data_IF_370547083502
#
_entry.id   IF_370547083502
#
_cell.length_a   1.000
_cell.length_b   1.000
_cell.length_c   1.000
_cell.angle_alpha   90.00
_cell.angle_beta   90.00
_cell.angle_gamma   90.00
#
_symmetry.space_group_name_H-M   'P 1'
#
loop_
_entity.id
_entity.type
_entity.pdbx_description
1 polymer ?
#
# COMPACT_ATOMS: atom_id res chain seq x y z
N UNK A 1 4.25 -27.93 55.68
CA UNK A 1 4.76 -28.05 54.11
C UNK A 1 3.64 -27.43 53.89
N UNK A 2 3.92 -26.16 53.67
CA UNK A 2 3.18 -24.95 52.95
C UNK A 2 3.63 -24.92 51.82
N UNK A 3 2.66 -25.17 50.47
CA UNK A 3 2.79 -24.61 49.33
C UNK A 3 2.62 -23.34 49.37
N UNK A 4 4.09 -22.77 49.26
CA UNK A 4 4.30 -21.55 48.62
C UNK A 4 4.03 -21.50 47.18
N UNK A 5 2.90 -21.72 46.45
CA UNK A 5 3.26 -21.22 45.08
C UNK A 5 3.59 -19.78 44.55
N UNK A 6 4.54 -19.73 44.06
CA UNK A 6 5.30 -18.68 43.36
C UNK A 6 4.02 -17.24 43.09
N UNK A 7 4.17 -16.18 43.83
CA UNK A 7 3.61 -15.04 42.92
C UNK A 7 3.88 -14.99 41.54
N UNK A 8 2.88 -15.09 40.74
CA UNK A 8 3.27 -14.47 39.13
C UNK A 8 2.56 -13.22 39.13
N UNK A 9 4.42 -12.92 39.41
CA UNK A 9 4.34 -11.45 39.02
C UNK A 9 4.17 -11.07 37.54
N UNK A 10 3.22 -10.34 37.01
CA UNK A 10 3.24 -10.16 35.16
C UNK A 10 3.98 -9.31 34.78
N UNK A 11 4.50 -8.99 33.86
CA UNK A 11 5.26 -8.59 32.74
C UNK A 11 4.65 -7.00 32.60
N UNK A 12 5.33 -6.03 33.05
CA UNK A 12 4.69 -4.83 33.15
C UNK A 12 4.72 -4.48 31.21
N UNK A 13 3.42 -4.20 30.78
CA UNK A 13 2.81 -3.59 29.89
C UNK A 13 4.16 -2.31 28.82
N UNK A 14 4.27 -2.30 27.95
CA UNK A 14 4.80 -0.94 27.48
C UNK A 14 4.70 0.13 28.18
N UNK A 15 3.49 0.11 28.16
CA UNK A 15 2.95 1.44 29.05
C UNK A 15 2.64 1.28 30.58
N UNK A 16 3.44 2.52 30.95
CA UNK A 16 3.01 1.92 32.64
C UNK A 16 2.59 3.60 32.62
N UNK A 17 0.94 4.29 32.44
CA UNK A 17 0.32 5.51 32.61
C UNK A 17 -0.23 4.78 34.21
N UNK A 18 0.45 6.25 35.35
CA UNK A 18 0.02 5.81 36.89
C UNK A 18 -1.13 6.76 36.84
N UNK A 19 -2.05 5.82 37.08
CA UNK A 19 -3.58 5.98 37.73
C UNK A 19 -3.26 6.33 38.61
N UNK A 20 -3.76 7.69 39.08
CA UNK A 20 -3.97 8.18 40.69
C UNK A 20 -5.62 7.27 40.93
N UNK A 21 -5.58 7.14 42.00
CA UNK A 21 -7.02 6.59 42.18
C UNK A 21 -8.10 7.51 42.65
N UNK A 22 -9.45 6.82 42.13
CA UNK A 22 -10.71 7.82 42.33
C UNK A 22 -11.58 6.70 42.36
N UNK A 23 -11.79 5.98 43.23
CA UNK A 23 -12.75 5.18 43.74
C UNK A 23 -14.48 5.68 43.21
N UNK A 24 -15.09 5.05 42.48
CA UNK A 24 -16.32 5.33 42.19
C UNK A 24 -16.70 3.37 41.24
N UNK A 25 -17.94 3.21 41.87
CA UNK A 25 -18.60 2.24 41.63
C UNK A 25 -19.72 2.08 40.52
N UNK A 26 -19.17 1.96 39.17
CA UNK A 26 -20.29 1.41 37.69
C UNK A 26 -20.25 0.61 37.49
N UNK A 27 -19.30 -0.75 37.54
CA UNK A 27 -18.66 -1.86 37.34
C UNK A 27 -19.24 -3.09 37.01
N UNK A 28 -20.87 -2.79 36.57
CA UNK A 28 -21.45 -3.96 36.20
C UNK A 28 -22.36 -3.63 35.10
N UNK A 29 -22.07 -2.98 34.02
CA UNK A 29 -22.76 -3.04 33.25
C UNK A 29 -21.32 -2.89 32.28
N UNK A 30 -20.27 -3.06 32.44
CA UNK A 30 -19.33 -2.98 31.18
C UNK A 30 -18.64 -4.42 31.14
N UNK A 31 -19.58 -5.65 31.89
CA UNK A 31 -18.96 -6.84 31.91
C UNK A 31 -20.27 -7.86 31.20
N UNK A 32 -21.26 -6.92 31.00
CA UNK A 32 -22.32 -7.64 30.21
C UNK A 32 -22.48 -7.00 28.63
N UNK A 33 -21.76 -5.88 28.52
CA UNK A 33 -21.40 -5.42 26.95
C UNK A 33 -20.13 -6.07 26.38
N UNK A 34 -19.18 -6.07 26.86
CA UNK A 34 -18.29 -6.93 26.81
C UNK A 34 -18.25 -8.42 25.88
N UNK A 35 -19.15 -9.23 26.74
CA UNK A 35 -19.48 -10.33 27.22
C UNK A 35 -20.13 -10.59 25.74
N UNK A 36 -20.99 -9.63 24.92
CA UNK A 36 -21.87 -9.71 23.65
C UNK A 36 -20.71 -9.61 22.95
N UNK A 37 -19.96 -8.91 22.75
CA UNK A 37 -19.03 -8.47 21.77
C UNK A 37 -18.27 -9.94 21.11
N UNK A 38 -17.61 -10.72 22.28
CA UNK A 38 -16.64 -11.61 22.45
C UNK A 38 -17.71 -12.83 21.89
N UNK A 39 -19.28 -12.56 22.27
CA UNK A 39 -20.23 -14.07 21.31
C UNK A 39 -20.29 -13.95 20.16
N UNK A 40 -20.44 -12.44 19.89
CA UNK A 40 -20.87 -12.08 18.82
C UNK A 40 -19.42 -12.59 17.36
N UNK A 41 -18.44 -12.40 18.11
CA UNK A 41 -17.24 -12.75 17.19
C UNK A 41 -17.05 -14.33 17.30
N UNK A 42 -17.30 -14.76 17.92
CA UNK A 42 -17.46 -16.53 17.82
C UNK A 42 -18.45 -16.88 17.63
N UNK A 43 -19.11 -16.38 16.90
CA UNK A 43 -20.46 -17.23 15.95
C UNK A 43 -20.20 -17.07 14.85
N UNK A 44 -18.94 -16.09 14.41
CA UNK A 44 -18.91 -16.28 12.79
C UNK A 44 -17.96 -17.15 12.30
N UNK A 45 -17.46 -17.71 13.07
CA UNK A 45 -16.01 -18.93 12.69
C UNK A 45 -16.64 -20.26 12.23
N UNK A 46 -18.04 -20.29 12.58
CA UNK A 46 -18.52 -21.70 12.68
C UNK A 46 -19.40 -22.15 12.01
N UNK A 47 -19.44 -22.04 10.43
CA UNK A 47 -20.20 -22.15 9.06
C UNK A 47 -19.32 -21.77 7.94
N UNK A 48 -18.53 -22.54 7.53
CA UNK A 48 -18.01 -23.10 5.97
C UNK A 48 -17.35 -24.33 6.31
N UNK A 49 -18.06 -25.53 5.42
CA UNK A 49 -16.38 -26.33 5.11
C UNK A 49 -17.77 -27.31 4.33
N UNK A 50 -18.05 -26.89 2.85
CA UNK A 50 -18.54 -28.35 2.06
C UNK A 50 -17.88 -28.08 0.74
N UNK A 51 -16.51 -28.85 0.32
CA UNK A 51 -16.16 -29.09 -0.94
C UNK A 51 -16.43 -28.42 -2.30
N UNK A 52 -15.41 -27.93 -3.21
CA UNK A 52 -15.58 -28.14 -3.95
C UNK A 52 -13.76 -28.27 -4.67
N UNK A 53 -13.79 -29.40 -5.26
CA UNK A 53 -12.53 -30.15 -5.84
C UNK A 53 -12.19 -29.90 -7.35
N UNK A 54 -11.42 -29.04 -7.61
CA UNK A 54 -11.00 -28.52 -8.82
C UNK A 54 -9.52 -28.58 -9.38
N UNK A 55 -9.38 -29.48 -10.26
CA UNK A 55 -7.92 -30.12 -11.41
C UNK A 55 -7.38 -29.10 -11.73
N UNK A 56 -6.36 -28.65 -11.42
CA UNK A 56 -4.87 -27.98 -12.22
C UNK A 56 -4.86 -28.44 -13.19
N UNK A 57 -4.12 -28.21 -14.40
CA UNK A 57 -3.83 -28.48 -15.59
C UNK A 57 -2.46 -27.70 -15.82
N UNK A 58 -1.34 -28.30 -16.42
CA UNK A 58 -0.10 -27.61 -16.07
C UNK A 58 0.27 -27.17 -17.79
N UNK A 59 0.72 -26.08 -17.62
CA UNK A 59 1.66 -25.54 -18.61
C UNK A 59 2.37 -25.92 -19.57
N UNK A 60 2.17 -26.23 -21.06
CA UNK A 60 3.85 -26.98 -21.55
C UNK A 60 4.65 -25.82 -21.85
N UNK A 61 5.96 -27.08 -20.89
CA UNK A 61 7.23 -26.13 -21.80
C UNK A 61 7.77 -25.86 -23.68
N UNK A 62 7.98 -24.83 -23.43
CA UNK A 62 8.24 -24.41 -24.92
C UNK A 62 9.93 -24.81 -25.16
N UNK A 63 10.48 -26.08 -26.15
CA UNK A 63 11.91 -25.96 -26.10
C UNK A 63 12.03 -24.79 -27.08
N UNK A 64 13.44 -24.18 -26.91
CA UNK A 64 13.81 -23.04 -28.42
C UNK A 64 15.40 -23.41 -28.16
N UNK A 65 15.50 -24.92 -28.90
CA UNK A 65 16.87 -24.95 -29.59
C UNK A 65 17.08 -23.87 -30.75
N UNK A 66 17.94 -23.10 -31.28
CA UNK A 66 18.69 -22.33 -32.61
C UNK A 66 20.16 -21.86 -31.99
N UNK A 67 20.90 -22.17 -32.66
CA UNK A 67 22.27 -21.83 -32.78
C UNK A 67 22.37 -20.89 -33.87
N UNK A 68 23.60 -20.16 -34.06
CA UNK A 68 24.08 -19.28 -35.25
C UNK A 68 24.24 -17.75 -34.80
N UNK A 69 24.66 -17.07 -34.72
CA UNK A 69 26.12 -16.60 -35.52
C UNK A 69 26.90 -15.39 -34.76
N UNK A 70 27.90 -15.40 -34.30
CA UNK A 70 28.92 -14.56 -33.58
C UNK A 70 29.38 -13.55 -35.17
N UNK A 71 29.06 -12.18 -35.55
CA UNK A 71 29.35 -11.23 -36.06
C UNK A 71 30.05 -10.44 -34.94
N UNK A 72 31.41 -10.31 -35.17
CA UNK A 72 31.65 -8.75 -34.40
C UNK A 72 32.12 -8.24 -35.07
N UNK A 73 31.37 -6.88 -34.98
CA UNK A 73 31.19 -5.64 -35.35
C UNK A 73 32.33 -4.64 -34.16
N UNK A 74 33.41 -4.08 -35.10
CA UNK A 74 34.32 -3.49 -34.04
C UNK A 74 33.31 -2.02 -33.40
N UNK A 75 33.92 -1.97 -31.84
CA UNK A 75 34.24 -0.89 -30.98
C UNK A 75 34.86 0.02 -31.56
N UNK A 76 33.96 1.46 -32.04
CA UNK A 76 34.03 2.68 -31.18
C UNK A 76 33.07 3.74 -31.50
N UNK A 77 32.38 4.01 -30.75
CA UNK A 77 31.46 5.10 -30.63
C UNK A 77 30.28 5.00 -30.83
N UNK A 78 29.75 4.28 -30.02
CA UNK A 78 27.77 4.20 -30.14
C UNK A 78 27.86 4.41 -28.23
N UNK A 79 27.33 5.39 -27.60
CA UNK A 79 27.24 5.90 -26.45
C UNK A 79 25.71 5.18 -26.11
N UNK A 80 25.47 3.97 -25.85
CA UNK A 80 24.50 3.39 -24.41
C UNK A 80 22.77 4.09 -25.06
N UNK A 81 23.00 2.98 -26.81
CA UNK A 81 21.76 2.62 -27.28
C UNK A 81 21.87 0.77 -26.59
N UNK A 82 20.62 0.93 -25.78
CA UNK A 82 19.70 -0.47 -25.16
C UNK A 82 18.74 -0.85 -26.34
N UNK A 83 18.90 -1.99 -26.91
CA UNK A 83 18.46 -2.62 -28.16
C UNK A 83 17.62 -3.65 -27.02
N UNK A 84 16.09 -3.00 -27.68
CA UNK A 84 14.96 -3.52 -27.30
C UNK A 84 14.81 -4.65 -28.65
N UNK A 85 14.65 -5.98 -27.97
CA UNK A 85 13.94 -6.57 -29.19
C UNK A 85 12.44 -6.58 -29.25
N UNK A 86 11.73 -5.51 -29.99
CA UNK A 86 10.23 -5.79 -30.05
C UNK A 86 10.05 -6.63 -31.19
N UNK A 87 8.67 -7.89 -30.61
CA UNK A 87 7.98 -8.28 -31.59
C UNK A 87 7.56 -7.71 -32.93
N UNK A 88 7.81 -7.27 -33.80
CA UNK A 88 7.33 -7.36 -35.09
C UNK A 88 6.03 -6.74 -35.81
N UNK A 89 5.21 -7.47 -34.51
CA UNK A 89 3.80 -6.55 -35.08
C UNK A 89 2.87 -6.60 -33.64
N UNK A 90 3.44 -5.70 -32.68
CA UNK A 90 3.04 -5.32 -31.86
C UNK A 90 2.40 -3.87 -31.83
N UNK A 91 1.27 -3.22 -31.23
CA UNK A 91 1.03 -1.82 -30.96
C UNK A 91 1.91 -1.36 -30.66
N UNK A 92 2.33 0.05 -31.61
CA UNK A 92 3.02 0.70 -30.87
C UNK A 92 3.25 1.31 -29.15
N UNK A 93 1.74 1.59 -28.58
CA UNK A 93 1.18 1.82 -27.42
C UNK A 93 1.63 0.97 -26.66
N UNK A 94 1.76 -0.23 -26.62
CA UNK A 94 2.19 -1.69 -26.12
C UNK A 94 3.79 -1.70 -25.72
N UNK A 95 4.36 -1.01 -26.65
CA UNK A 95 5.70 -1.32 -26.49
C UNK A 95 6.39 -0.68 -25.86
N UNK A 96 5.62 0.41 -25.64
CA UNK A 96 5.70 1.54 -24.95
C UNK A 96 5.46 1.50 -23.34
N UNK A 97 4.29 0.69 -23.49
CA UNK A 97 3.63 0.66 -21.79
C UNK A 97 4.80 -0.57 -21.17
N UNK A 98 5.33 -1.48 -22.03
CA UNK A 98 6.57 -2.52 -21.68
C UNK A 98 7.94 -1.76 -20.84
N UNK A 99 7.91 -1.04 -22.01
CA UNK A 99 9.17 0.35 -21.75
C UNK A 99 8.95 0.91 -20.41
N UNK A 100 7.95 1.27 -20.27
CA UNK A 100 7.67 2.12 -18.95
C UNK A 100 7.63 0.67 -17.54
N UNK A 101 6.97 -0.11 -17.83
CA UNK A 101 6.76 -1.15 -17.27
C UNK A 101 8.41 -1.93 -16.47
N UNK A 102 9.06 -2.14 -17.50
CA UNK A 102 10.09 -2.08 -17.04
C UNK A 102 11.33 -1.28 -16.75
N UNK A 103 10.99 -0.21 -16.98
CA UNK A 103 12.11 1.00 -16.68
C UNK A 103 11.48 1.07 -14.71
N UNK A 104 10.26 1.07 -14.49
CA UNK A 104 9.87 1.04 -13.10
C UNK A 104 10.44 -0.61 -12.27
N UNK A 105 10.45 -1.38 -12.53
CA UNK A 105 10.70 -2.58 -12.02
C UNK A 105 12.38 -2.65 -12.49
N UNK A 106 13.21 -1.75 -13.00
CA UNK A 106 14.64 -2.12 -12.52
C UNK A 106 14.97 -0.81 -11.73
N UNK A 107 14.22 0.42 -11.74
CA UNK A 107 14.22 1.13 -10.42
C UNK A 107 13.95 0.43 -9.02
N UNK A 108 12.85 -0.09 -8.95
CA UNK A 108 12.56 -1.20 -8.03
C UNK A 108 13.71 -1.97 -7.31
N UNK A 109 14.00 -2.70 -8.20
CA UNK A 109 15.59 -3.51 -8.52
C UNK A 109 16.48 -2.86 -7.83
N UNK A 110 16.68 -1.84 -7.77
CA UNK A 110 17.63 -0.80 -7.23
C UNK A 110 18.69 -0.57 -8.93
N UNK A 111 18.00 -0.79 -9.91
CA UNK A 111 19.14 -0.77 -10.75
C UNK A 111 18.69 0.75 -11.94
N UNK A 112 18.99 1.68 -10.83
CA UNK A 112 18.21 3.09 -10.89
C UNK A 112 18.43 3.59 -12.41
N UNK A 113 19.67 3.44 -12.48
CA UNK A 113 20.24 4.21 -14.08
C UNK A 113 19.60 3.82 -15.09
N UNK A 114 19.59 1.79 -15.29
CA UNK A 114 18.73 1.46 -16.36
C UNK A 114 17.21 2.05 -16.43
N UNK A 115 16.44 1.66 -15.05
CA UNK A 115 15.42 2.18 -15.39
C UNK A 115 15.11 3.70 -15.86
N UNK A 116 16.19 4.56 -15.59
CA UNK A 116 16.18 6.09 -15.92
C UNK A 116 16.02 6.22 -17.38
N UNK A 117 17.05 5.38 -17.96
CA UNK A 117 17.41 5.43 -19.61
C UNK A 117 16.11 4.87 -20.08
N UNK A 118 15.15 3.63 -19.50
CA UNK A 118 13.77 2.74 -20.53
C UNK A 118 13.20 3.96 -20.27
N UNK A 119 12.81 4.57 -19.01
CA UNK A 119 11.96 5.72 -18.95
C UNK A 119 12.43 6.66 -20.29
N UNK A 120 13.52 7.23 -19.70
CA UNK A 120 13.59 8.21 -21.49
C UNK A 120 13.02 7.78 -22.56
N UNK A 121 13.60 6.70 -22.89
CA UNK A 121 13.64 6.08 -24.18
C UNK A 121 11.48 5.82 -23.99
N UNK A 122 10.94 5.55 -23.48
CA UNK A 122 9.40 5.44 -23.08
C UNK A 122 9.19 6.92 -23.92
N UNK A 123 9.34 8.05 -22.61
CA UNK A 123 9.34 9.16 -23.04
C UNK A 123 9.23 9.84 -24.56
N UNK A 124 10.45 9.46 -25.09
CA UNK A 124 10.98 10.05 -26.24
C UNK A 124 10.34 9.46 -27.58
N UNK A 125 9.84 7.79 -27.29
CA UNK A 125 8.60 7.75 -27.84
C UNK A 125 7.40 7.73 -28.10
N UNK A 126 6.65 7.73 -26.82
CA UNK A 126 5.92 9.05 -26.65
C UNK A 126 5.44 9.96 -27.66
N UNK A 127 6.81 11.20 -27.39
CA UNK A 127 6.34 12.33 -27.82
C UNK A 127 6.80 12.05 -29.29
N UNK A 128 7.49 11.02 -29.72
CA UNK A 128 7.97 10.84 -31.16
C UNK A 128 6.06 10.58 -31.45
N UNK A 129 5.33 9.57 -31.38
CA UNK A 129 3.87 9.86 -31.59
C UNK A 129 3.32 10.21 -31.72
N UNK A 130 3.19 11.57 -31.08
CA UNK A 130 2.20 13.07 -31.17
C UNK A 130 3.23 13.43 -32.15
N UNK A 131 4.44 13.93 -32.44
CA UNK A 131 5.13 14.31 -33.29
C UNK A 131 4.25 13.90 -34.64
N UNK A 132 4.66 12.62 -35.02
CA UNK A 132 4.20 12.03 -36.06
C UNK A 132 2.63 12.17 -36.48
N UNK A 133 1.74 11.87 -35.17
CA UNK A 133 -0.08 11.97 -35.17
C UNK A 133 0.09 14.17 -35.39
N UNK A 134 0.93 15.32 -35.04
CA UNK A 134 0.13 16.13 -35.45
C UNK A 134 1.06 16.55 -36.74
N UNK A 135 1.13 15.58 -37.63
CA UNK A 135 1.84 16.03 -38.94
C UNK A 135 3.51 16.82 -39.12
N UNK A 136 3.77 16.36 -38.19
CA UNK A 136 5.17 17.19 -37.41
C UNK A 136 6.35 16.44 -38.14
N UNK A 137 6.65 15.87 -38.83
CA UNK A 137 7.52 14.50 -39.01
C UNK A 137 8.55 15.74 -39.90
N UNK A 138 10.29 15.61 -39.04
CA UNK A 138 11.06 16.01 -39.84
C UNK A 138 11.63 15.41 -41.15
N UNK A 139 11.71 16.48 -42.11
CA UNK A 139 11.89 16.11 -43.76
C UNK A 139 11.20 15.73 -44.25
N UNK A 140 9.94 15.30 -44.05
CA UNK A 140 8.88 15.07 -44.98
C UNK A 140 8.48 16.11 -46.13
N UNK A 141 8.60 15.50 -47.44
CA UNK A 141 8.50 16.18 -48.72
C UNK A 141 6.87 16.93 -48.36
N UNK A 142 6.57 17.99 -49.44
CA UNK A 142 5.27 18.32 -49.57
C UNK A 142 4.36 17.33 -49.87
N UNK A 143 4.58 16.25 -50.64
CA UNK A 143 3.44 15.01 -50.57
C UNK A 143 3.28 14.31 -49.70
N UNK A 144 4.35 13.85 -48.62
CA UNK A 144 4.07 13.32 -47.56
C UNK A 144 3.34 13.80 -46.91
N UNK A 145 3.74 15.05 -46.32
CA UNK A 145 2.69 16.26 -45.78
C UNK A 145 1.13 15.95 -45.68
N UNK A 146 0.95 16.31 -47.09
CA UNK A 146 -0.25 16.19 -47.78
C UNK A 146 -0.96 14.39 -47.41
N UNK A 147 -0.48 13.90 -48.10
CA UNK A 147 -0.71 12.48 -47.51
C UNK A 147 -1.16 12.16 -46.33
N UNK A 148 -0.34 12.68 -45.15
CA UNK A 148 -0.28 12.68 -43.97
C UNK A 148 -1.32 13.74 -43.51
N UNK A 149 -1.94 14.64 -43.67
CA UNK A 149 -2.84 15.52 -43.35
C UNK A 149 -4.18 14.64 -43.48
N UNK A 150 -4.06 14.24 -44.66
CA UNK A 150 -5.39 13.35 -44.95
C UNK A 150 -5.72 12.09 -44.14
N UNK A 151 -4.80 11.49 -43.85
CA UNK A 151 -4.26 10.42 -42.91
C UNK A 151 -4.73 10.79 -41.31
N UNK A 152 -4.10 11.64 -40.88
CA UNK A 152 -4.47 12.46 -39.52
C UNK A 152 -5.69 11.97 -39.22
N UNK A 153 -6.58 13.46 -40.40
CA UNK A 153 -7.99 13.83 -39.66
C UNK A 153 -9.11 12.47 -40.19
N UNK A 154 -8.46 11.61 -40.58
CA UNK A 154 -9.22 9.91 -40.38
C UNK A 154 -8.72 8.91 -39.48
N UNK A 155 -7.64 9.50 -38.38
CA UNK A 155 -6.75 8.74 -36.91
C UNK A 155 -8.06 9.18 -36.23
N UNK A 156 -8.24 8.01 -35.99
CA UNK A 156 -9.07 8.33 -34.02
C UNK A 156 -7.64 9.04 -32.64
N UNK A 157 -8.34 9.50 -32.07
CA UNK A 157 -7.54 10.22 -30.78
C UNK A 157 -6.56 9.30 -30.59
N UNK A 158 -5.26 9.87 -29.92
CA UNK A 158 -4.39 8.97 -29.19
C UNK A 158 -5.39 8.36 -27.55
N UNK A 159 -5.07 6.90 -27.74
CA UNK A 159 -6.02 5.85 -26.69
C UNK A 159 -5.52 6.68 -25.44
N UNK A 160 -6.98 6.66 -24.64
CA UNK A 160 -6.20 6.91 -22.84
C UNK A 160 -5.39 6.59 -22.55
N UNK A 161 -4.84 5.18 -23.11
CA UNK A 161 -4.01 4.70 -22.72
C UNK A 161 -2.48 5.01 -22.78
N UNK A 162 -2.50 5.62 -24.37
CA UNK A 162 -1.16 6.23 -24.54
C UNK A 162 -0.83 7.20 -23.31
N UNK A 163 -1.72 8.38 -22.83
CA UNK A 163 -1.72 9.35 -22.15
C UNK A 163 -1.52 8.94 -20.98
N UNK A 164 -2.02 7.38 -20.26
CA UNK A 164 -1.29 7.17 -19.06
C UNK A 164 -0.09 7.06 -19.37
N UNK A 165 0.57 5.73 -20.29
CA UNK A 165 1.81 5.73 -20.39
C UNK A 165 2.74 6.55 -20.33
N UNK A 166 2.77 7.52 -20.90
CA UNK A 166 3.45 9.05 -20.88
C UNK A 166 3.34 9.85 -19.81
N UNK A 167 2.14 9.87 -18.85
CA UNK A 167 2.13 10.66 -17.75
C UNK A 167 2.92 9.55 -16.49
N UNK A 168 2.95 8.27 -16.60
CA UNK A 168 3.37 7.76 -15.52
C UNK A 168 4.89 7.72 -16.01
N UNK A 169 5.77 7.82 -16.96
CA UNK A 169 6.65 7.88 -17.53
C UNK A 169 7.57 8.69 -16.82
N UNK A 170 6.72 10.63 -17.24
CA UNK A 170 7.29 11.40 -16.39
C UNK A 170 7.35 11.09 -14.69
N UNK A 171 6.32 11.11 -14.28
CA UNK A 171 5.93 10.69 -12.85
C UNK A 171 7.33 9.77 -12.27
N UNK A 172 7.53 8.68 -12.77
CA UNK A 172 8.85 8.04 -12.25
C UNK A 172 10.04 8.37 -12.78
N UNK A 173 9.83 9.12 -13.75
CA UNK A 173 11.85 9.78 -14.58
C UNK A 173 11.97 10.57 -13.15
N UNK A 174 10.97 11.68 -12.91
CA UNK A 174 11.27 12.73 -12.10
C UNK A 174 11.43 12.13 -10.47
N UNK A 175 10.53 10.84 -10.19
CA UNK A 175 10.92 10.53 -8.51
C UNK A 175 12.56 9.84 -9.14
N UNK A 176 13.06 8.82 -10.03
CA UNK A 176 13.96 7.90 -10.07
C UNK A 176 15.33 9.38 -10.57
N UNK A 177 15.32 10.49 -10.87
CA UNK A 177 16.25 11.53 -10.88
C UNK A 177 16.34 12.64 -9.83
N UNK A 178 15.43 12.27 -8.95
CA UNK A 178 15.47 13.22 -7.26
C UNK A 178 15.92 11.74 -6.35
N UNK A 179 15.82 10.95 -6.94
CA UNK A 179 16.33 9.72 -6.06
C UNK A 179 18.02 9.43 -6.37
N UNK A 180 18.76 9.83 -7.40
CA UNK A 180 19.68 9.39 -7.99
C UNK A 180 20.80 10.97 -7.62
N UNK A 181 19.81 12.05 -7.35
CA UNK A 181 20.94 12.98 -7.15
C UNK A 181 20.85 13.21 -5.51
N UNK A 182 19.85 12.74 -4.65
CA UNK A 182 20.04 12.05 -2.95
C UNK A 182 21.58 11.35 -2.73
N UNK A 183 21.40 10.64 -3.83
CA UNK A 183 22.57 9.54 -3.53
C UNK A 183 24.04 10.43 -4.26
N UNK A 184 23.67 11.07 -5.19
CA UNK A 184 25.19 11.19 -5.46
C UNK A 184 25.92 12.96 -4.15
N UNK A 185 25.10 13.58 -4.42
CA UNK A 185 25.27 14.73 -3.76
C UNK A 185 24.92 14.05 -1.76
N UNK A 186 25.30 13.17 -1.50
CA UNK A 186 25.72 12.71 -0.13
C UNK A 186 26.52 14.01 1.08
N UNK A 187 27.40 15.00 0.27
CA UNK A 187 27.99 16.30 0.76
C UNK A 187 27.52 17.68 0.27
N UNK A 188 26.83 18.16 -0.51
CA UNK A 188 25.97 19.47 -0.88
C UNK A 188 24.61 19.56 -1.24
N UNK A 189 23.93 20.67 -0.24
CA UNK A 189 23.10 20.70 0.71
C UNK A 189 21.98 21.36 0.00
N UNK A 190 22.27 21.23 -1.73
CA UNK A 190 21.22 21.87 -2.51
C UNK A 190 20.76 21.01 -3.70
N UNK A 191 19.76 20.26 -3.42
CA UNK A 191 19.02 19.74 -3.65
C UNK A 191 18.01 20.22 -4.49
N UNK A 192 17.48 20.24 -5.96
CA UNK A 192 17.11 21.20 -7.14
C UNK A 192 15.71 20.81 -6.39
N UNK A 193 14.47 20.93 -6.02
CA UNK A 193 13.02 20.35 -5.54
C UNK A 193 12.38 20.65 -6.98
N UNK A 194 12.97 21.62 -7.78
CA UNK A 194 12.21 22.53 -8.56
C UNK A 194 11.98 21.64 -9.47
N UNK A 195 13.20 20.80 -9.93
CA UNK A 195 12.84 19.96 -11.18
C UNK A 195 11.86 18.91 -10.82
N UNK A 196 11.61 18.26 -9.50
CA UNK A 196 10.83 17.11 -9.53
C UNK A 196 9.32 17.60 -9.36
N UNK A 197 9.05 18.67 -9.10
CA UNK A 197 7.93 19.82 -8.99
C UNK A 197 7.43 19.93 -11.11
N UNK A 198 8.35 20.13 -11.46
CA UNK A 198 7.68 20.09 -13.11
C UNK A 198 7.85 18.72 -13.45
N UNK A 199 8.15 17.81 -13.25
CA UNK A 199 7.54 16.73 -13.78
C UNK A 199 6.60 15.95 -13.10
N UNK A 200 6.25 16.55 -12.10
CA UNK A 200 4.80 16.35 -11.34
C UNK A 200 3.68 17.20 -12.41
N UNK A 201 4.37 18.36 -12.51
CA UNK A 201 3.14 18.85 -13.11
C UNK A 201 2.89 18.46 -14.83
N UNK A 202 3.68 18.21 -15.44
CA UNK A 202 4.36 17.61 -16.55
C UNK A 202 3.08 15.92 -16.51
N UNK A 203 3.42 15.41 -15.54
CA UNK A 203 2.23 14.43 -15.33
C UNK A 203 1.04 14.30 -15.56
N UNK A 204 0.46 15.05 -14.46
CA UNK A 204 -0.77 15.50 -14.65
C UNK A 204 -1.49 16.39 -15.76
N UNK A 205 -0.61 16.94 -16.58
CA UNK A 205 -0.93 17.43 -17.37
C UNK A 205 -0.88 16.56 -18.80
N UNK A 206 -0.25 16.05 -19.09
CA UNK A 206 -0.36 14.42 -19.87
C UNK A 206 -1.64 13.62 -19.18
N UNK A 207 -2.12 13.86 -18.32
CA UNK A 207 -2.94 12.26 -17.79
C UNK A 207 -4.35 13.68 -17.51
N UNK A 208 -4.53 14.33 -17.46
CA UNK A 208 -5.48 15.25 -17.67
C UNK A 208 -6.27 15.71 -19.21
N UNK A 209 -4.94 15.66 -20.01
CA UNK A 209 -5.14 15.16 -21.73
C UNK A 209 -5.82 13.95 -21.97
N UNK A 210 -5.16 12.98 -21.39
CA UNK A 210 -5.64 11.34 -21.43
C UNK A 210 -7.62 11.27 -21.25
N UNK A 211 -7.83 12.23 -20.31
CA UNK A 211 -8.92 11.93 -19.88
C UNK A 211 -10.16 13.48 -20.69
N UNK A 212 -9.35 14.18 -21.41
CA UNK A 212 -10.08 15.14 -22.02
C UNK A 212 -10.00 14.45 -23.41
N UNK A 213 -9.41 14.09 -24.18
CA UNK A 213 -9.00 13.60 -25.33
C UNK A 213 -9.04 12.16 -25.57
N UNK A 214 -8.91 11.31 -24.88
CA UNK A 214 -8.63 9.86 -24.74
C UNK A 214 -10.06 9.03 -25.08
N UNK A 215 -9.66 8.16 -26.02
CA UNK A 215 -10.63 7.01 -26.34
C UNK A 215 -11.56 6.56 -25.02
N UNK A 216 -13.00 6.46 -25.17
CA UNK A 216 -13.59 6.37 -23.73
C UNK A 216 -13.04 4.56 -23.68
N UNK A 217 -11.99 4.08 -22.84
CA UNK A 217 -11.68 2.91 -22.33
C UNK A 217 -12.34 3.06 -21.01
N UNK A 218 -12.95 2.51 -20.35
CA UNK A 218 -12.85 2.53 -18.82
C UNK A 218 -11.47 1.73 -18.53
N UNK A 219 -10.96 0.90 -18.74
CA UNK A 219 -9.79 0.67 -17.94
C UNK A 219 -8.79 1.71 -18.20
N UNK A 220 -8.45 2.47 -19.07
CA UNK A 220 -7.52 3.48 -18.94
C UNK A 220 -7.79 4.59 -18.27
N UNK A 221 -9.18 4.69 -18.31
CA UNK A 221 -9.76 6.17 -17.73
C UNK A 221 -9.70 6.00 -15.95
N UNK A 222 -9.82 4.83 -15.87
CA UNK A 222 -9.72 4.03 -14.15
C UNK A 222 -8.29 4.30 -13.66
N UNK A 223 -7.25 3.50 -14.86
CA UNK A 223 -5.49 3.84 -14.57
C UNK A 223 -5.32 5.66 -14.33
N UNK A 224 -5.73 6.06 -15.31
CA UNK A 224 -5.32 7.74 -15.38
C UNK A 224 -5.98 8.18 -14.03
N UNK A 225 -7.55 8.15 -13.89
CA UNK A 225 -7.67 8.71 -12.08
C UNK A 225 -7.10 8.11 -11.39
N UNK A 226 -6.79 7.02 -11.09
CA UNK A 226 -6.08 6.05 -9.92
C UNK A 226 -4.29 6.84 -10.11
N UNK A 227 -3.89 6.76 -11.33
CA UNK A 227 -2.73 7.70 -10.79
C UNK A 227 -2.87 9.46 -10.86
N UNK A 228 -3.74 10.16 -11.60
CA UNK A 228 -4.06 11.24 -10.42
C UNK A 228 -4.24 11.82 -9.48
N UNK A 229 -4.54 10.39 -8.93
CA UNK A 229 -4.85 10.61 -7.13
C UNK A 229 -3.50 10.48 -6.59
N UNK A 230 -2.91 9.50 -7.32
CA UNK A 230 -1.45 9.12 -6.44
C UNK A 230 -0.73 10.25 -6.52
N UNK A 231 -0.47 10.76 -7.91
CA UNK A 231 0.63 11.77 -8.10
C UNK A 231 0.48 13.42 -7.12
N UNK A 232 -1.10 13.80 -7.13
CA UNK A 232 -1.22 14.73 -6.40
C UNK A 232 -1.25 14.40 -4.85
N UNK A 233 -1.65 13.28 -4.08
CA UNK A 233 -1.07 12.72 -2.73
C UNK A 233 0.02 13.29 -2.74
N UNK A 234 1.44 12.39 -4.06
CA UNK A 234 2.60 12.82 -4.03
C UNK A 234 2.95 14.45 -3.65
N UNK A 235 2.10 15.08 -4.53
CA UNK A 235 2.55 16.90 -4.40
C UNK A 235 2.16 17.28 -3.45
N UNK A 236 1.44 16.71 -2.72
CA UNK A 236 1.23 17.64 -1.29
C UNK A 236 2.15 16.90 -0.28
N UNK A 237 2.86 15.93 -0.36
CA UNK A 237 4.27 15.64 0.25
C UNK A 237 5.31 16.09 -0.26
N UNK A 238 5.67 16.96 -1.35
CA UNK A 238 6.78 17.55 -1.64
C UNK A 238 6.49 19.01 -1.34
N UNK A 239 5.22 19.43 -1.27
CA UNK A 239 5.12 20.69 -1.19
C UNK A 239 4.75 21.13 0.15
N UNK A 240 5.67 22.48 1.33
CA UNK A 240 5.15 22.86 1.74
C UNK A 240 4.11 24.20 1.89
N UNK A 241 3.22 23.21 0.90
CA UNK A 241 1.90 24.64 0.23
C UNK A 241 1.13 24.82 1.36
N UNK A 242 0.43 26.21 1.01
CA UNK A 242 -0.31 26.37 2.31
C UNK A 242 -1.49 25.85 2.16
N UNK A 243 -1.81 25.34 3.98
CA UNK A 243 -3.04 24.43 4.22
C UNK A 243 -4.53 25.03 3.00
N UNK A 244 -4.82 25.97 2.71
CA UNK A 244 -5.60 25.94 1.43
C UNK A 244 -5.27 25.25 0.57
N UNK A 245 -4.41 25.18 -0.17
CA UNK A 245 -3.83 23.97 -1.25
C UNK A 245 -3.59 22.53 -0.94
N UNK A 246 -2.94 22.39 0.09
CA UNK A 246 -3.45 21.12 0.52
C UNK A 246 -4.58 20.89 0.63
N UNK A 247 -5.53 21.25 1.12
CA UNK A 247 -7.16 20.65 1.13
C UNK A 247 -7.70 20.98 0.00
N UNK A 248 -7.39 21.71 -1.02
CA UNK A 248 -7.53 21.45 -2.80
C UNK A 248 -7.43 20.40 -3.46
N UNK A 249 -5.60 20.22 -3.23
CA UNK A 249 -4.82 18.95 -3.63
C UNK A 249 -6.32 17.64 -3.06
N UNK A 250 -6.49 17.28 -1.63
CA UNK A 250 -6.81 15.88 -1.34
C UNK A 250 -7.88 15.97 -1.28
N UNK A 251 -9.00 17.11 -1.51
CA UNK A 251 -10.48 16.91 -2.76
C UNK A 251 -10.20 16.55 -3.98
N UNK A 252 -9.54 17.15 -4.43
CA UNK A 252 -8.91 16.61 -6.06
C UNK A 252 -8.92 14.99 -6.18
N UNK A 253 -8.20 14.80 -5.08
CA UNK A 253 -7.58 13.69 -4.94
C UNK A 253 -8.50 12.52 -4.58
N UNK A 254 -9.88 12.53 -3.88
CA UNK A 254 -10.83 12.10 -3.13
C UNK A 254 -11.74 11.65 -4.69
N UNK A 255 -12.02 12.99 -5.12
CA UNK A 255 -12.81 12.90 -6.78
C UNK A 255 -12.23 11.79 -7.62
N UNK A 256 -10.58 11.72 -8.35
CA UNK A 256 -9.94 10.58 -8.35
C UNK A 256 -10.42 9.45 -8.18
N UNK A 257 -10.28 8.93 -7.12
CA UNK A 257 -10.07 7.92 -6.42
C UNK A 257 -11.77 7.65 -6.47
N UNK A 258 -12.76 8.06 -6.40
CA UNK A 258 -14.09 7.83 -5.98
C UNK A 258 -14.60 7.35 -7.38
N UNK A 259 -14.07 7.94 -8.56
CA UNK A 259 -14.32 7.64 -9.71
C UNK A 259 -13.42 6.10 -9.97
N UNK A 260 -12.42 5.92 -9.59
CA UNK A 260 -12.09 4.21 -9.59
C UNK A 260 -12.81 3.05 -8.60
N UNK A 261 -13.36 3.78 -7.42
CA UNK A 261 -14.02 3.15 -7.01
C UNK A 261 -15.66 2.85 -7.09
N UNK A 262 -16.23 3.54 -7.93
CA UNK A 262 -17.69 3.65 -8.41
C UNK A 262 -17.60 2.73 -10.18
N UNK A 263 -16.51 2.86 -10.78
CA UNK A 263 -15.43 2.03 -11.95
C UNK A 263 -16.10 0.57 -12.32
N UNK A 264 -16.04 -0.12 -11.31
CA UNK A 264 -16.61 -1.63 -10.87
C UNK A 264 -16.02 -2.42 -12.26
N UNK A 265 -14.65 -2.21 -12.64
CA UNK A 265 -13.71 -2.86 -13.77
C UNK A 265 -14.46 -4.47 -14.23
N UNK A 266 -14.07 -4.96 -14.89
CA UNK A 266 -15.21 -6.34 -15.28
C UNK A 266 -13.81 -6.90 -14.97
N UNK A 267 -12.76 -6.69 -15.17
CA UNK A 267 -11.46 -7.39 -14.84
C UNK A 267 -11.27 -7.14 -13.07
N UNK A 268 -11.84 -7.67 -12.38
CA UNK A 268 -11.48 -7.66 -10.45
C UNK A 268 -10.39 -7.45 -10.25
N UNK A 269 -9.00 -8.48 -11.46
CA UNK A 269 -7.70 -8.40 -10.34
C UNK A 269 -7.22 -7.18 -10.46
N UNK A 270 -7.21 -6.64 -11.70
CA UNK A 270 -6.73 -5.23 -11.91
C UNK A 270 -7.38 -4.40 -11.03
N UNK A 271 -8.76 -4.38 -11.10
CA UNK A 271 -9.60 -3.19 -10.18
C UNK A 271 -9.37 -3.49 -8.59
N UNK A 272 -9.28 -4.57 -8.24
CA UNK A 272 -8.88 -4.87 -6.88
C UNK A 272 -7.21 -4.38 -6.65
N UNK A 273 -6.51 -4.65 -7.04
CA UNK A 273 -4.80 -4.03 -7.19
C UNK A 273 -4.77 -2.26 -7.18
N UNK A 274 -5.71 -2.05 -8.03
CA UNK A 274 -6.12 -0.50 -8.15
C UNK A 274 -6.53 0.08 -6.74
N UNK A 275 -7.60 -0.66 -6.28
CA UNK A 275 -8.03 -0.22 -5.44
C UNK A 275 -7.27 0.27 -3.77
N UNK A 276 -6.17 -1.22 -3.70
CA UNK A 276 -5.46 -1.76 -3.23
C UNK A 276 -4.22 -0.88 -2.75
N UNK A 277 -3.84 -0.26 -4.24
CA UNK A 277 -2.43 0.78 -4.18
C UNK A 277 -3.48 2.14 -3.54
N UNK A 278 -4.56 2.39 -4.20
CA UNK A 278 -5.38 3.33 -3.15
C UNK A 278 -5.51 3.53 -1.82
N UNK A 279 -5.57 2.57 -1.09
CA UNK A 279 -5.85 2.28 -0.04
C UNK A 279 -4.76 2.61 0.90
N UNK A 280 -3.69 2.24 0.06
CA UNK A 280 -2.23 1.88 0.86
C UNK A 280 -2.08 3.15 0.97
N UNK A 281 -2.04 4.08 -0.53
CA UNK A 281 -1.42 5.79 -0.54
C UNK A 281 -2.00 6.78 0.72
N UNK A 282 -3.73 6.01 1.02
CA UNK A 282 -4.28 7.44 1.48
C UNK A 282 -4.32 6.57 3.15
N UNK A 283 -3.73 5.46 3.49
CA UNK A 283 -3.40 4.65 4.58
C UNK A 283 -1.48 5.67 4.92
N UNK A 284 -0.94 5.24 4.67
CA UNK A 284 0.59 6.06 4.31
C UNK A 284 0.01 7.41 4.36
N UNK A 285 -0.54 7.98 3.80
CA UNK A 285 -0.38 9.60 3.99
C UNK A 285 -0.94 9.99 5.34
N UNK A 286 -2.31 8.99 5.93
CA UNK A 286 -2.82 9.92 6.87
C UNK A 286 -1.51 9.53 8.18
N UNK A 287 -0.84 8.16 8.12
CA UNK A 287 0.86 8.17 9.42
C UNK A 287 1.57 8.90 9.55
N UNK A 288 1.44 10.24 8.50
CA UNK A 288 2.69 11.40 8.32
C UNK A 288 2.15 12.26 9.59
N UNK A 289 3.25 12.57 10.30
CA UNK A 289 3.43 13.17 11.73
C UNK A 289 2.93 14.70 11.43
N UNK A 290 2.71 15.31 10.45
CA UNK A 290 2.65 16.66 10.19
C UNK A 290 1.59 17.16 9.08
N UNK A 291 0.69 16.22 9.04
CA UNK A 291 -0.65 16.10 8.65
C UNK A 291 -1.40 16.19 10.07
N UNK A 292 -2.73 17.20 9.52
CA UNK A 292 -3.97 17.73 10.68
C UNK A 292 -4.69 16.24 10.93
N UNK A 293 -5.16 16.49 11.89
CA UNK A 293 -5.77 15.39 12.77
C UNK A 293 -7.29 15.08 12.49
N UNK A 294 -7.50 16.37 11.50
CA UNK A 294 -8.88 16.12 10.60
C UNK A 294 -8.80 15.25 9.37
N UNK A 295 -7.38 15.75 8.82
CA UNK A 295 -7.31 14.95 7.29
C UNK A 295 -6.69 14.06 7.55
N UNK A 296 -6.16 13.28 8.83
CA UNK A 296 -5.35 11.88 8.86
C UNK A 296 -6.80 11.02 8.85
N UNK A 297 -7.55 11.76 10.02
CA UNK A 297 -8.76 11.25 10.32
C UNK A 297 -9.91 10.49 9.16
N UNK A 298 -10.47 11.65 8.34
CA UNK A 298 -10.66 11.90 7.10
C UNK A 298 -9.66 10.36 6.26
N UNK A 299 -8.36 10.69 5.84
CA UNK A 299 -8.09 10.05 5.18
C UNK A 299 -7.69 8.36 5.82
N UNK A 300 -7.67 7.92 6.92
CA UNK A 300 -7.74 6.62 7.70
C UNK A 300 -9.66 6.31 7.62
N UNK A 301 -10.30 6.78 7.64
CA UNK A 301 -11.95 6.28 6.95
C UNK A 301 -12.28 6.33 5.79
N UNK A 302 -11.32 6.70 5.01
CA UNK A 302 -11.42 6.60 3.28
C UNK A 302 -10.45 5.39 2.99
N UNK A 303 -9.18 4.87 3.42
CA UNK A 303 -8.56 4.00 3.56
C UNK A 303 -9.42 2.63 3.87
N UNK A 304 -9.76 2.64 5.24
CA UNK A 304 -10.76 1.50 5.75
C UNK A 304 -12.07 1.68 4.89
N UNK A 305 -12.71 2.57 4.35
CA UNK A 305 -13.97 2.26 3.35
C UNK A 305 -13.04 1.33 2.36
N UNK A 306 -12.80 1.64 1.41
CA UNK A 306 -11.49 0.93 0.62
C UNK A 306 -11.43 -0.40 0.89
N UNK A 307 -10.67 -0.79 1.32
CA UNK A 307 -10.75 -2.27 2.27
C UNK A 307 -11.87 -3.10 2.71
N UNK A 308 -12.91 -2.54 2.87
CA UNK A 308 -13.75 -3.26 2.76
C UNK A 308 -14.65 -3.20 2.02
N UNK A 309 -14.45 -2.61 0.87
CA UNK A 309 -15.27 -2.62 -0.44
C UNK A 309 -14.39 -4.00 -1.15
N UNK A 310 -13.19 -3.83 -0.80
CA UNK A 310 -12.40 -5.34 -1.78
C UNK A 310 -12.46 -6.30 -0.76
N UNK A 311 -12.42 -6.39 0.34
CA UNK A 311 -13.10 -7.27 1.00
C UNK A 311 -14.43 -8.11 0.78
N UNK A 312 -15.36 -7.02 0.09
CA UNK A 312 -16.21 -7.75 -0.23
C UNK A 312 -16.75 -8.50 -1.63
N UNK A 313 -15.96 -8.13 -2.33
CA UNK A 313 -15.96 -8.36 -3.59
C UNK A 313 -14.79 -9.75 -3.53
N UNK A 314 -13.30 -9.92 -2.88
CA UNK A 314 -12.72 -10.96 -2.11
C UNK A 314 -12.19 -10.94 -1.06
N UNK A 315 -12.79 -12.07 -0.12
CA UNK A 315 -12.99 -11.97 1.50
C UNK A 315 -11.40 -12.38 1.77
N UNK A 316 -10.68 -12.90 0.68
CA UNK A 316 -9.35 -13.78 0.26
C UNK A 316 -8.05 -12.99 0.43
N UNK A 317 -8.33 -12.15 0.17
CA UNK A 317 -7.33 -10.82 0.04
C UNK A 317 -6.64 -10.98 0.99
N UNK A 318 -5.83 -11.11 1.14
CA UNK A 318 -4.67 -11.21 2.25
C UNK A 318 -4.12 -9.59 2.50
N UNK A 319 -4.09 -8.83 1.26
CA UNK A 319 -3.17 -7.34 1.60
C UNK A 319 -4.40 -6.31 2.42
N UNK A 320 -5.67 -6.69 1.15
CA UNK A 320 -6.84 -5.79 2.06
C UNK A 320 -7.05 -6.41 4.02
N UNK A 321 -6.73 -7.39 4.27
CA UNK A 321 -7.19 -7.97 5.31
C UNK A 321 -6.08 -7.44 6.43
N UNK A 322 -4.69 -7.33 6.06
CA UNK A 322 -3.56 -6.88 6.36
C UNK A 322 -4.17 -4.94 6.61
N UNK A 323 -4.58 -4.66 5.48
CA UNK A 323 -4.27 -3.09 5.20
C UNK A 323 -5.63 -2.71 6.34
N UNK A 324 -7.19 -3.89 6.15
CA UNK A 324 -8.07 -2.53 7.30
C UNK A 324 -7.29 -3.27 8.70
N UNK A 325 -6.90 -4.40 9.10
CA UNK A 325 -6.18 -4.66 10.34
C UNK A 325 -5.28 -3.35 10.85
N UNK A 326 -4.20 -3.13 9.71
CA UNK A 326 -3.46 -1.86 10.38
C UNK A 326 -4.06 -0.78 10.43
N UNK A 327 -5.12 -0.06 9.56
CA UNK A 327 -5.54 0.93 9.83
C UNK A 327 -6.61 0.84 11.27
N UNK A 328 -7.23 -0.14 11.63
CA UNK A 328 -8.03 -0.37 12.44
C UNK A 328 -7.28 -0.35 14.02
N UNK A 329 -5.78 -0.33 13.69
CA UNK A 329 -5.29 -0.71 15.08
C UNK A 329 -4.49 0.76 15.30
N UNK A 330 -3.75 1.40 14.28
CA UNK A 330 -3.35 3.03 14.22
C UNK A 330 -4.86 4.03 14.73
N UNK A 331 -6.28 3.59 14.40
CA UNK A 331 -7.13 4.38 14.93
C UNK A 331 -7.58 4.35 16.23
N UNK A 332 -7.20 2.78 16.74
CA UNK A 332 -7.64 2.43 18.46
C UNK A 332 -6.56 3.21 18.88
N UNK A 333 -4.75 3.06 18.79
CA UNK A 333 -3.85 3.54 19.31
C UNK A 333 -3.97 5.11 19.43
N UNK A 334 -4.97 6.02 18.45
CA UNK A 334 -5.14 7.74 18.63
C UNK A 334 -6.26 7.64 19.82
N UNK A 335 -7.14 6.65 19.76
CA UNK A 335 -8.43 6.96 20.49
C UNK A 335 -7.74 6.10 22.47
N UNK A 336 -6.85 5.02 22.35
CA UNK A 336 -6.37 5.31 23.57
C UNK A 336 -5.36 6.14 24.50
N UNK A 337 -4.81 6.79 23.11
CA UNK A 337 -3.84 7.89 23.73
C UNK A 337 -4.61 9.23 23.85
N UNK A 338 -6.08 9.55 23.10
CA UNK A 338 -6.82 10.52 23.45
C UNK A 338 -8.08 10.44 24.73
N UNK A 339 -7.85 9.07 25.07
CA UNK A 339 -8.65 8.58 26.40
C UNK A 339 -7.75 8.72 27.25
N UNK A 340 -6.47 8.28 27.54
CA UNK A 340 -5.77 8.76 28.48
C UNK A 340 -5.08 10.29 28.79
N UNK A 341 -5.60 10.60 27.86
CA UNK A 341 -5.53 12.48 27.72
C UNK A 341 -6.69 12.83 28.81
N UNK A 342 -8.09 12.82 28.33
CA UNK A 342 -9.30 13.37 28.75
C UNK A 342 -9.78 12.16 29.74
N UNK A 343 -9.11 11.06 30.37
CA UNK A 343 -9.62 10.12 31.34
C UNK A 343 -11.18 9.80 30.79
N UNK A 344 -11.15 9.11 29.33
CA UNK A 344 -12.05 9.31 28.86
C UNK A 344 -12.40 7.70 28.58
N UNK A 345 -13.71 6.89 29.41
CA UNK A 345 -13.87 5.29 29.45
C UNK A 345 -14.24 5.07 28.04
N UNK A 346 -15.37 6.13 27.22
CA UNK A 346 -16.39 6.08 26.20
C UNK A 346 -14.86 5.50 24.90
N UNK A 347 -13.79 6.45 25.24
CA UNK A 347 -13.06 6.18 23.89
C UNK A 347 -12.11 4.99 24.05
N UNK A 348 -11.99 4.21 25.19
CA UNK A 348 -10.92 3.23 25.52
C UNK A 348 -12.21 1.59 25.20
N UNK A 349 -13.89 1.62 25.34
CA UNK A 349 -14.05 1.00 24.98
C UNK A 349 -14.23 1.02 23.45
N UNK A 350 -14.29 2.15 22.16
CA UNK A 350 -14.08 2.20 21.05
C UNK A 350 -13.17 1.58 20.68
N UNK A 351 -11.55 1.86 21.28
CA UNK A 351 -10.42 1.38 20.78
C UNK A 351 -10.70 0.09 21.08
N UNK A 352 -11.00 -0.47 21.91
CA UNK A 352 -11.06 -2.32 22.26
C UNK A 352 -11.82 -2.65 21.55
N UNK A 353 -13.57 -2.51 20.73
CA UNK A 353 -13.52 -2.63 20.20
C UNK A 353 -12.75 -2.86 18.20
N UNK A 354 -12.33 -1.91 18.13
CA UNK A 354 -11.22 -1.52 17.09
C UNK A 354 -10.29 -2.87 16.82
N UNK A 355 -9.37 -3.22 18.17
CA UNK A 355 -8.41 -4.09 18.25
C UNK A 355 -8.84 -5.55 18.21
N UNK A 356 -10.52 -5.39 18.68
CA UNK A 356 -10.82 -6.60 18.31
C UNK A 356 -10.53 -7.00 17.10
N UNK A 357 -11.28 -5.86 15.94
CA UNK A 357 -11.20 -6.84 14.73
C UNK A 357 -10.52 -6.65 13.95
N UNK A 358 -9.00 -5.37 14.79
CA UNK A 358 -7.68 -5.75 13.85
C UNK A 358 -7.55 -7.00 14.32
N UNK A 359 -7.40 -7.80 15.39
CA UNK A 359 -6.83 -8.86 15.49
C UNK A 359 -7.19 -10.06 14.49
N UNK A 360 -9.04 -9.57 14.44
CA UNK A 360 -9.84 -10.72 13.45
C UNK A 360 -9.05 -11.09 12.75
N UNK A 361 -9.08 -9.74 11.85
CA UNK A 361 -8.52 -9.39 10.29
C UNK A 361 -6.97 -10.12 10.27
N UNK A 362 -5.90 -9.39 11.31
CA UNK A 362 -4.77 -10.28 11.24
C UNK A 362 -4.68 -11.86 11.14
N UNK A 363 -5.68 -12.46 12.38
CA UNK A 363 -5.73 -13.90 12.25
C UNK A 363 -6.09 -14.66 10.91
N UNK A 364 -7.06 -14.19 10.04
CA UNK A 364 -7.76 -14.52 9.17
C UNK A 364 -6.55 -14.39 7.54
N UNK A 365 -5.48 -13.12 7.93
CA UNK A 365 -4.56 -13.32 7.06
C UNK A 365 -3.67 -13.91 7.13
N UNK A 366 -3.16 -14.63 8.46
CA UNK A 366 -2.41 -15.46 8.60
C UNK A 366 -3.10 -17.39 8.54
N UNK A 367 -4.32 -17.20 8.62
CA UNK A 367 -5.00 -18.53 8.37
C UNK A 367 -4.90 -18.71 7.07
N UNK A 368 -5.32 -17.38 5.81
CA UNK A 368 -4.58 -17.79 4.61
C UNK A 368 -3.44 -18.17 4.21
N UNK A 369 -2.26 -17.54 4.47
CA UNK A 369 -0.54 -17.42 4.52
C UNK A 369 -0.02 -18.95 4.67
N UNK A 370 -0.43 -19.57 5.75
CA UNK A 370 0.06 -20.86 6.34
C UNK A 370 -0.43 -21.43 5.50
N UNK A 371 -1.06 -21.75 4.61
CA UNK A 371 -1.45 -22.98 3.33
C UNK A 371 -0.33 -22.83 2.64
N UNK A 372 1.05 -21.70 2.49
CA UNK A 372 1.76 -21.26 1.62
C UNK A 372 2.98 -21.97 2.14
N UNK A 373 3.35 -22.44 3.14
CA UNK A 373 4.45 -22.79 4.25
C UNK A 373 5.47 -21.70 4.37
N UNK A 374 4.97 -20.63 4.15
CA UNK A 374 5.53 -18.93 4.51
C UNK A 374 5.35 -18.23 5.60
N UNK A 375 5.76 -18.26 6.95
CA UNK A 375 5.80 -17.38 7.63
C UNK A 375 5.61 -15.89 7.37
N UNK A 376 4.65 -15.19 7.33
CA UNK A 376 3.93 -13.43 7.17
C UNK A 376 4.81 -13.02 8.59
N UNK A 377 5.82 -12.79 8.57
CA UNK A 377 6.43 -11.52 9.43
C UNK A 377 5.71 -10.50 9.92
N UNK A 378 5.65 -9.90 8.95
CA UNK A 378 4.59 -8.44 9.11
C UNK A 378 3.49 -8.53 10.08
N UNK A 379 2.78 -9.67 9.24
CA UNK A 379 1.13 -9.67 10.22
C UNK A 379 1.54 -10.42 11.43
N UNK A 380 2.34 -10.93 12.04
CA UNK A 380 2.57 -11.70 13.20
C UNK A 380 3.03 -10.47 14.25
N UNK A 381 3.85 -9.79 13.39
CA UNK A 381 4.31 -8.46 13.95
C UNK A 381 3.08 -7.24 14.50
N UNK A 382 2.46 -7.15 13.36
CA UNK A 382 1.10 -6.76 14.12
C UNK A 382 -0.07 -7.19 14.65
N UNK A 383 -0.40 -8.47 14.42
CA UNK A 383 -0.79 -9.40 15.46
C UNK A 383 -0.40 -9.26 17.09
N UNK A 384 0.64 -9.72 17.17
CA UNK A 384 1.58 -9.33 18.33
C UNK A 384 1.57 -8.34 19.55
N UNK A 385 1.30 -6.84 18.31
CA UNK A 385 1.29 -5.34 18.88
C UNK A 385 -0.06 -5.29 19.20
N UNK A 386 -1.52 -5.73 18.26
CA UNK A 386 -2.62 -5.48 18.95
C UNK A 386 -2.92 -6.47 19.73
N UNK A 387 -2.39 -7.45 20.45
CA UNK A 387 -2.34 -8.61 21.34
C UNK A 387 -1.92 -7.87 22.52
N UNK A 388 -0.59 -7.32 22.55
CA UNK A 388 -0.24 -6.55 23.87
C UNK A 388 -1.33 -5.13 23.97
N UNK A 389 -1.83 -4.65 23.43
CA UNK A 389 -3.18 -3.29 23.30
C UNK A 389 -4.47 -4.33 23.98
N UNK A 390 -4.46 -5.10 23.65
CA UNK A 390 -5.61 -6.05 23.78
C UNK A 390 -5.46 -6.67 25.25
N UNK A 391 -4.27 -6.61 25.49
CA UNK A 391 -4.16 -7.47 27.28
C UNK A 391 -3.95 -6.05 28.01
N UNK A 392 -3.32 -4.64 27.43
CA UNK A 392 -3.03 -3.77 28.59
C UNK A 392 -4.79 -3.38 28.69
N UNK A 393 -5.70 -3.24 27.76
CA UNK A 393 -6.93 -2.31 27.93
C UNK A 393 -7.95 -3.82 29.16
N UNK A 394 -7.39 -5.18 29.27
CA UNK A 394 -8.22 -5.91 29.69
C UNK A 394 -7.54 -6.06 30.93
N UNK A 395 -6.62 -5.38 31.91
CA UNK A 395 -5.67 -5.61 32.55
C UNK A 395 -6.71 -4.72 33.84
N UNK A 396 -6.88 -5.42 34.98
CA UNK A 396 -7.96 -4.99 36.06
C UNK A 396 -6.82 -5.28 37.11
N UNK A 397 -6.67 -4.35 38.29
CA UNK A 397 -6.14 -4.64 39.50
C UNK A 397 -6.49 -6.25 40.34
N UNK A 398 -7.75 -6.30 40.03
CA UNK A 398 -7.99 -7.80 40.65
C UNK A 398 -7.40 -8.60 39.41
N UNK A 399 -6.30 -9.48 40.30
CA UNK A 399 -5.70 -10.99 40.06
C UNK A 399 -6.26 -12.25 39.68
N UNK A 400 -7.78 -12.27 39.68
CA UNK A 400 -8.79 -13.03 39.99
C UNK A 400 -9.87 -12.68 39.09
N UNK A 401 -9.91 -11.36 38.56
CA UNK A 401 -10.76 -11.30 37.37
C UNK A 401 -10.89 -11.43 36.48
N UNK A 402 -11.89 -11.93 35.55
CA UNK A 402 -12.42 -12.50 34.14
C UNK A 402 -11.54 -11.86 33.05
N UNK A 403 -11.10 -10.45 33.36
CA UNK A 403 -10.99 -9.67 32.41
C UNK A 403 -8.97 -9.69 32.77
N UNK A 404 -8.54 -10.16 34.02
CA UNK A 404 -6.68 -10.73 34.05
C UNK A 404 -7.23 -11.90 33.09
N UNK A 405 -7.79 -12.74 33.31
CA UNK A 405 -7.73 -14.17 32.58
C UNK A 405 -7.87 -13.74 31.15
N UNK A 406 -8.00 -12.59 30.93
CA UNK A 406 -8.58 -12.29 29.25
C UNK A 406 -6.89 -11.68 28.86
N UNK A 407 -6.80 -10.68 29.62
CA UNK A 407 -5.20 -10.08 29.43
C UNK A 407 -4.27 -10.98 28.82
N UNK A 408 -4.34 -11.89 30.09
CA UNK A 408 -3.24 -13.20 29.30
C UNK A 408 -3.31 -14.25 28.37
N UNK A 409 -4.17 -14.15 28.16
CA UNK A 409 -4.89 -15.25 26.63
C UNK A 409 -4.31 -14.46 25.80
N UNK A 410 -4.25 -12.54 25.78
CA UNK A 410 -4.17 -11.88 24.61
C UNK A 410 -2.43 -11.94 24.67
N UNK A 411 -1.41 -11.91 25.97
CA UNK A 411 -0.05 -11.54 25.76
C UNK A 411 0.12 -12.52 26.01
N UNK A 412 -0.16 -14.18 25.79
CA UNK A 412 0.30 -15.50 25.36
C UNK A 412 -0.01 -15.23 23.90
N UNK A 413 -0.59 -15.05 23.12
CA UNK A 413 -0.60 -15.08 21.75
C UNK A 413 0.05 -13.86 21.24
N UNK A 414 0.50 -12.82 21.84
CA UNK A 414 1.36 -11.86 21.37
C UNK A 414 2.98 -12.59 21.75
N UNK A 415 3.06 -13.20 22.79
CA UNK A 415 4.86 -13.95 22.44
C UNK A 415 4.68 -15.08 21.43
N UNK A 416 3.64 -16.06 21.55
CA UNK A 416 3.16 -17.05 20.40
C UNK A 416 3.80 -16.35 18.74
N UNK A 417 3.37 -15.87 18.61
CA UNK A 417 3.37 -14.18 17.25
C UNK A 417 4.59 -14.47 17.20
N UNK A 418 5.71 -13.33 18.35
CA UNK A 418 6.67 -12.65 18.53
C UNK A 418 7.49 -13.98 18.39
N UNK A 419 7.61 -14.87 18.81
CA UNK A 419 8.64 -16.44 18.50
C UNK A 419 8.65 -16.94 17.97
N UNK A 420 7.11 -17.27 16.69
CA UNK A 420 7.20 -17.48 15.08
C UNK A 420 7.86 -16.34 14.33
N UNK A 421 7.78 -15.17 14.87
CA UNK A 421 9.03 -14.42 13.98
C UNK A 421 10.02 -14.67 14.36
N UNK A 422 10.36 -14.83 15.49
CA UNK A 422 11.99 -15.31 15.97
C UNK A 422 12.89 -16.40 15.32
N UNK A 423 11.45 -17.45 15.32
CA UNK A 423 12.76 -18.56 14.90
C UNK A 423 12.04 -18.85 13.13
N UNK A 424 11.09 -18.23 12.22
CA UNK A 424 11.44 -17.61 11.10
C UNK A 424 12.62 -16.63 10.54
N UNK A 425 12.55 -15.29 10.93
CA UNK A 425 13.28 -14.49 11.36
C UNK A 425 13.92 -13.63 12.05
N UNK A 426 14.83 -13.85 12.77
CA UNK A 426 15.33 -13.25 14.14
C UNK A 426 15.28 -11.48 13.95
N UNK A 427 16.06 -11.51 12.93
CA UNK A 427 16.72 -9.78 12.30
C UNK A 427 15.18 -9.00 12.01
N UNK A 428 14.04 -9.61 12.00
CA UNK A 428 13.11 -8.38 11.32
C UNK A 428 11.54 -8.77 12.94
N UNK A 429 12.56 -9.18 13.72
CA UNK A 429 11.43 -8.55 15.03
C UNK A 429 11.96 -7.25 15.57
N UNK A 430 11.11 -6.15 15.71
CA UNK A 430 11.94 -5.03 16.11
C UNK A 430 12.08 -5.12 17.67
N UNK A 431 12.88 -4.27 18.45
CA UNK A 431 14.23 -4.15 19.53
C UNK A 431 12.96 -4.31 20.41
N UNK A 432 11.79 -3.49 20.36
CA UNK A 432 10.72 -3.41 21.60
C UNK A 432 9.99 -4.16 21.90
N UNK A 433 9.76 -5.30 20.67
CA UNK A 433 8.84 -6.32 20.81
C UNK A 433 10.27 -7.98 21.48
N UNK A 434 11.19 -7.79 21.42
CA UNK A 434 12.20 -8.63 21.85
C UNK A 434 12.90 -8.34 23.33
N UNK A 435 12.52 -6.99 24.09
CA UNK A 435 12.48 -6.64 24.88
C UNK A 435 10.86 -7.16 25.91
N UNK A 436 10.16 -6.84 25.19
CA UNK A 436 8.86 -7.73 25.71
C UNK A 436 8.80 -9.29 26.19
N UNK A 437 9.62 -9.95 25.04
CA UNK A 437 9.67 -10.99 25.08
C UNK A 437 10.97 -11.77 26.68
N UNK A 438 11.89 -10.96 26.36
CA UNK A 438 12.76 -11.00 27.77
C UNK A 438 12.40 -10.85 28.99
N UNK A 439 11.37 -9.70 28.85
CA UNK A 439 10.31 -9.30 30.22
C UNK A 439 9.55 -10.32 30.56
N UNK A 440 8.91 -10.94 29.56
CA UNK A 440 7.95 -11.95 29.53
C UNK A 440 8.43 -13.44 30.16
N UNK A 441 9.31 -13.52 29.52
CA UNK A 441 10.40 -15.03 30.00
C UNK A 441 10.69 -14.77 31.83
N UNK A 442 11.41 -13.68 32.15
CA UNK A 442 11.75 -13.31 33.35
C UNK A 442 10.69 -13.08 34.23
N UNK A 443 9.18 -13.37 34.14
CA UNK A 443 8.60 -12.67 34.83
C UNK A 443 7.39 -14.55 35.59
N UNK A 444 7.89 -15.04 34.00
CA UNK A 444 6.97 -16.61 33.77
C UNK A 444 7.90 -17.80 34.42
N UNK A 445 9.38 -17.13 34.78
CA UNK A 445 10.03 -18.37 35.28
C UNK A 445 10.82 -17.56 36.97
#
# INVERSE_FOLDING_TARGET
MTNNQPSQKRPMGLRKTKHNGSDNSTDFDLVSKRAKLDSTLTDCTTQSLTDTNSKATQPKQLDTDHGMDQNTISTDEIQDTIIFEVASESDEVEDVEQMLIRGHTDIEAGQVQEGILLLRGCIHECDKMIRVRNGNIPKATKEEQQLQQVAIAETPTLSAMFYWVYGCALYYLGLAEAQSQTLAESGSEESNPTKLADFIEAAIDRLETGLELGENDPVAICKINGFLGKIKMHKISLVFETPKVVEQLLNECQVHFSIVLDSKLEDKVTWISMMSDIAQICYNYSEKDDIKLEDKKQLTEFSQKIWKIILKEDDRDVNSLVGLGSALLATADELIEAAEQNESEDQLEDALSLLLQAAHYFRSALDLTQDQDKVNVPVLCLLGETCIHLGNLNEDDDEQSINSQTAVSFYIEAVQSFNKVQQSDPEALPAQFAEFLQEWDADMH
#
